data_IF_302040390326
#
_entry.id   IF_302040390326
#
_cell.length_a   1.000
_cell.length_b   1.000
_cell.length_c   1.000
_cell.angle_alpha   90.00
_cell.angle_beta   90.00
_cell.angle_gamma   90.00
#
_symmetry.space_group_name_H-M   'P 1'
#
loop_
_entity.id
_entity.type
_entity.pdbx_description
1 polymer ?
#
# COMPACT_ATOMS: atom_id res chain seq x y z
N UNK A 1 -9.63 23.88 6.05
CA UNK A 1 -9.54 23.99 7.64
C UNK A 1 -9.07 22.78 7.99
N UNK A 2 -10.46 21.71 8.26
CA UNK A 2 -9.78 20.73 9.16
C UNK A 2 -9.38 19.16 8.41
N UNK A 3 -9.13 19.18 7.42
CA UNK A 3 -8.23 18.44 6.36
C UNK A 3 -6.94 18.89 6.16
N UNK A 4 -6.62 19.79 6.47
CA UNK A 4 -5.17 20.44 5.99
C UNK A 4 -4.41 20.26 7.03
N UNK A 5 -4.95 20.46 8.37
CA UNK A 5 -4.82 20.29 9.99
C UNK A 5 -4.35 18.78 10.40
N UNK A 6 -5.23 17.47 9.27
CA UNK A 6 -4.59 16.20 9.74
C UNK A 6 -3.48 15.77 8.71
N UNK A 7 -3.69 16.62 7.30
CA UNK A 7 -2.20 16.07 6.97
C UNK A 7 -1.08 16.91 7.44
N UNK A 8 -0.99 18.20 7.82
CA UNK A 8 -0.15 18.55 8.46
C UNK A 8 0.25 17.78 9.76
N UNK A 9 -0.32 17.49 10.96
CA UNK A 9 -0.09 16.54 11.75
C UNK A 9 0.71 14.97 11.27
N UNK A 10 -0.15 14.47 10.18
CA UNK A 10 0.33 13.26 9.63
C UNK A 10 1.59 13.50 8.97
N UNK A 11 2.28 14.30 8.69
CA UNK A 11 3.34 14.68 8.11
C UNK A 11 4.47 15.20 9.09
N UNK A 12 3.70 15.76 10.26
CA UNK A 12 4.75 16.09 11.59
C UNK A 12 5.10 14.48 11.81
N UNK A 13 4.32 13.62 12.53
CA UNK A 13 4.39 12.37 12.93
C UNK A 13 5.28 11.84 12.15
N UNK A 14 5.07 11.84 10.51
CA UNK A 14 6.10 10.96 10.06
C UNK A 14 7.00 11.20 9.53
N UNK A 15 7.89 12.80 10.03
CA UNK A 15 9.07 13.61 10.12
C UNK A 15 10.09 13.04 11.44
N UNK A 16 8.91 13.32 12.36
CA UNK A 16 9.65 12.71 13.77
C UNK A 16 10.04 11.23 13.53
N UNK A 17 8.98 10.13 13.16
CA UNK A 17 9.52 8.96 13.34
C UNK A 17 11.03 8.57 12.10
N UNK A 18 11.15 9.54 11.05
CA UNK A 18 12.36 9.44 9.93
C UNK A 18 13.48 10.05 10.29
N UNK A 19 13.08 10.76 11.97
CA UNK A 19 14.54 11.78 12.10
C UNK A 19 15.61 10.75 13.09
N UNK A 20 16.25 10.34 12.41
CA UNK A 20 17.27 9.13 13.86
C UNK A 20 18.48 9.68 14.25
N UNK A 21 18.77 9.93 15.61
CA UNK A 21 19.74 10.27 16.49
C UNK A 21 20.73 9.36 17.06
N UNK A 22 20.64 8.17 16.65
CA UNK A 22 20.43 6.47 16.74
C UNK A 22 20.90 5.56 15.81
N UNK A 23 21.56 5.10 15.17
CA UNK A 23 22.18 3.47 14.69
C UNK A 23 20.61 2.50 14.62
N UNK A 24 20.17 2.78 16.13
CA UNK A 24 19.27 1.39 15.73
C UNK A 24 17.89 1.77 15.72
N UNK A 25 17.56 3.24 15.82
CA UNK A 25 16.28 3.90 15.15
C UNK A 25 15.96 3.67 13.97
N UNK A 26 17.01 3.07 12.96
CA UNK A 26 16.46 2.97 11.52
C UNK A 26 15.60 1.46 11.33
N UNK A 27 16.37 0.16 12.09
CA UNK A 27 15.74 -0.76 11.92
C UNK A 27 14.61 -0.80 12.96
N UNK A 28 14.28 -0.24 14.20
CA UNK A 28 13.24 -0.02 14.84
C UNK A 28 12.06 0.45 14.20
N UNK A 29 12.33 1.36 13.07
CA UNK A 29 11.35 2.24 12.46
C UNK A 29 11.40 1.30 10.91
N UNK A 30 12.28 0.25 10.56
CA UNK A 30 11.53 -0.60 9.63
C UNK A 30 10.88 -1.10 10.19
N UNK A 31 10.82 -1.84 11.28
CA UNK A 31 10.16 -2.74 12.17
C UNK A 31 8.75 -2.28 12.66
N UNK A 32 8.74 -1.08 13.08
CA UNK A 32 7.01 -0.36 13.74
C UNK A 32 6.60 0.30 12.35
N UNK A 33 7.29 1.05 11.86
CA UNK A 33 6.55 1.59 10.54
C UNK A 33 6.13 0.92 9.31
N UNK A 34 7.15 -0.16 8.67
CA UNK A 34 7.31 -1.18 7.47
C UNK A 34 6.76 -2.28 7.76
N UNK A 35 7.10 -3.06 8.72
CA UNK A 35 6.75 -4.18 8.68
C UNK A 35 5.38 -5.05 9.86
N UNK A 36 5.40 -4.22 10.40
CA UNK A 36 4.04 -4.07 11.83
C UNK A 36 3.05 -3.91 10.88
N UNK A 37 2.89 -2.65 10.00
CA UNK A 37 1.47 -2.26 9.82
C UNK A 37 1.57 -3.19 8.39
N UNK A 38 2.50 -3.39 7.38
CA UNK A 38 2.20 -4.76 6.90
C UNK A 38 1.50 -6.12 7.05
N UNK A 39 1.70 -6.18 7.70
CA UNK A 39 1.51 -7.39 8.46
C UNK A 39 -0.15 -7.42 8.85
N UNK A 40 -0.42 -6.25 10.08
CA UNK A 40 -1.58 -6.19 10.33
C UNK A 40 -2.09 -5.61 9.76
N UNK A 41 -2.40 -4.58 8.69
CA UNK A 41 -3.40 -3.97 7.82
C UNK A 41 -3.42 -5.42 6.86
N UNK A 42 -2.42 -6.25 6.33
CA UNK A 42 -2.65 -7.30 5.10
C UNK A 42 -4.07 -8.40 5.82
N UNK A 43 -3.50 -8.67 7.40
CA UNK A 43 -4.22 -9.20 7.71
C UNK A 43 -6.17 -8.77 8.32
N UNK A 44 -5.90 -7.66 8.50
CA UNK A 44 -7.42 -6.79 8.84
C UNK A 44 -8.17 -7.13 7.53
N UNK A 45 -7.18 -6.47 6.54
CA UNK A 45 -8.01 -6.21 4.86
C UNK A 45 -7.90 -7.00 4.24
N UNK A 46 -7.22 -8.20 4.00
CA UNK A 46 -7.11 -9.16 2.95
C UNK A 46 -7.84 -10.29 3.76
N UNK A 47 -7.29 -10.74 5.15
CA UNK A 47 -7.30 -11.74 5.74
C UNK A 47 -9.05 -11.45 6.34
N UNK A 48 -9.59 -10.27 6.45
CA UNK A 48 -11.08 -9.95 7.24
C UNK A 48 -12.12 -9.90 6.48
N UNK A 49 -11.58 -8.52 6.20
CA UNK A 49 -13.04 -6.99 5.66
C UNK A 49 -12.71 -7.54 4.17
N UNK A 50 -12.31 -8.28 3.25
CA UNK A 50 -12.29 -8.32 1.95
C UNK A 50 -12.84 -9.54 1.59
N UNK A 51 -12.55 -10.68 2.45
CA UNK A 51 -13.76 -11.67 2.22
C UNK A 51 -15.31 -11.85 2.57
N UNK A 52 -15.01 -10.73 3.58
CA UNK A 52 -16.38 -10.72 4.00
C UNK A 52 -17.45 -9.95 3.67
N UNK A 53 -16.90 -8.84 2.45
CA UNK A 53 -17.39 -7.72 1.65
C UNK A 53 -17.87 -9.01 0.68
N UNK A 54 -16.53 -9.93 0.14
CA UNK A 54 -16.96 -10.75 -0.89
C UNK A 54 -18.50 -11.61 -0.72
N UNK A 55 -18.27 -12.32 0.42
CA UNK A 55 -19.29 -13.06 0.93
C UNK A 55 -20.88 -12.04 0.83
N UNK A 56 -20.62 -10.62 0.96
CA UNK A 56 -21.88 -10.16 1.19
C UNK A 56 -22.21 -9.58 -0.33
N UNK A 57 -21.87 -9.08 -0.82
CA UNK A 57 -21.55 -8.81 -2.57
C UNK A 57 -21.94 -9.86 -3.34
N UNK A 58 -21.00 -11.09 -2.74
CA UNK A 58 -20.90 -12.12 -4.01
C UNK A 58 -20.01 -11.72 -5.30
N UNK A 59 -19.26 -10.82 -4.87
CA UNK A 59 -18.28 -9.91 -5.64
C UNK A 59 -17.19 -9.86 -5.65
N UNK A 60 -16.06 -11.07 -6.09
CA UNK A 60 -14.64 -10.71 -5.64
C UNK A 60 -13.64 -9.55 -6.06
N UNK A 61 -14.32 -8.45 -7.40
CA UNK A 61 -14.11 -7.41 -8.23
C UNK A 61 -14.35 -6.51 -6.48
N UNK A 62 -15.81 -6.38 -7.06
CA UNK A 62 -16.30 -5.67 -5.27
C UNK A 62 -15.72 -5.34 -4.09
N UNK A 63 -15.63 -7.06 -3.74
CA UNK A 63 -15.02 -6.56 -2.52
C UNK A 63 -13.36 -6.53 -2.45
N UNK A 64 -12.36 -6.46 -3.04
CA UNK A 64 -11.42 -5.93 -3.21
C UNK A 64 -11.73 -4.57 -3.25
N UNK A 65 -12.47 -3.71 -4.47
CA UNK A 65 -12.08 -2.09 -4.33
C UNK A 65 -12.83 -1.39 -3.43
N UNK A 66 -14.36 -2.17 -2.55
CA UNK A 66 -14.55 -1.67 -1.46
C UNK A 66 -13.27 -2.12 -0.16
N UNK A 67 -12.75 -2.87 -0.13
CA UNK A 67 -11.50 -3.15 0.88
C UNK A 67 -10.06 -2.07 0.84
N UNK A 68 -9.86 -2.13 -0.47
CA UNK A 68 -8.79 -1.05 -0.89
C UNK A 68 -9.74 0.31 -0.61
N UNK A 69 -10.71 0.75 -0.72
CA UNK A 69 -11.30 2.21 -0.45
C UNK A 69 -11.02 2.46 0.98
N UNK A 70 -11.80 1.23 1.53
CA UNK A 70 -11.84 1.52 3.27
C UNK A 70 -10.30 1.56 3.46
N UNK A 71 -9.68 0.48 3.66
CA UNK A 71 -7.70 1.15 3.50
C UNK A 71 -7.51 2.42 3.58
N UNK A 72 -7.84 3.05 2.42
CA UNK A 72 -7.07 4.44 1.84
C UNK A 72 -7.96 5.34 3.06
N UNK A 73 -9.12 5.01 3.00
CA UNK A 73 -10.08 5.67 3.77
C UNK A 73 -9.37 6.33 5.71
N UNK A 74 -9.02 4.64 6.08
CA UNK A 74 -8.22 5.27 7.56
C UNK A 74 -7.50 5.57 7.56
N UNK A 75 -6.56 6.23 6.96
CA UNK A 75 -5.43 6.50 6.88
C UNK A 75 -6.21 7.99 7.07
N UNK A 76 -6.95 9.21 6.56
CA UNK A 76 -7.19 10.53 6.29
C UNK A 76 -6.66 11.23 5.82
N UNK A 77 -5.92 10.96 4.95
CA UNK A 77 -4.78 11.63 4.07
C UNK A 77 -5.43 11.67 2.82
N UNK A 78 -5.99 13.33 2.36
CA UNK A 78 -6.62 13.29 0.84
C UNK A 78 -5.85 13.08 -0.24
N UNK A 79 -4.51 13.92 0.07
CA UNK A 79 -4.24 13.70 -1.15
C UNK A 79 -2.85 12.14 -1.96
N UNK A 80 -3.09 11.45 -0.42
CA UNK A 80 -2.71 9.93 -0.65
C UNK A 80 -3.94 9.41 -0.48
N UNK A 81 -5.00 9.73 -1.14
CA UNK A 81 -6.02 8.90 -1.08
C UNK A 81 -5.91 7.64 -2.08
N UNK A 82 -5.96 8.39 -3.59
CA UNK A 82 -6.52 7.77 -5.03
C UNK A 82 -4.99 6.69 -4.93
N UNK A 83 -3.63 7.34 -4.96
CA UNK A 83 -2.76 5.89 -4.83
C UNK A 83 -2.45 4.97 -4.00
N UNK A 84 -3.41 5.11 -3.00
CA UNK A 84 -3.29 4.31 -2.04
C UNK A 84 -4.40 3.30 -2.03
N UNK A 85 -5.27 3.69 -2.64
CA UNK A 85 -6.27 2.84 -3.15
C UNK A 85 -6.15 2.09 -4.10
N UNK A 86 -5.58 2.55 -5.07
CA UNK A 86 -4.67 1.85 -6.64
C UNK A 86 -4.25 0.38 -5.65
N UNK A 87 -3.00 0.92 -4.64
CA UNK A 87 -2.16 0.23 -4.49
C UNK A 87 -2.97 -0.76 -3.12
N UNK A 88 -3.67 -0.48 -2.37
CA UNK A 88 -4.72 -1.63 -1.89
C UNK A 88 -5.59 -2.44 -2.83
N UNK A 89 -5.90 -2.18 -3.87
CA UNK A 89 -6.20 -2.94 -5.07
C UNK A 89 -5.47 -4.00 -5.51
N UNK A 90 -4.28 -3.10 -5.64
CA UNK A 90 -2.98 -4.40 -6.54
C UNK A 90 -3.07 -5.26 -5.00
N UNK A 91 -2.88 -4.65 -3.92
CA UNK A 91 -2.64 -5.75 -2.92
C UNK A 91 -3.58 -6.80 -2.62
N UNK A 92 -4.94 -6.39 -2.84
CA UNK A 92 -6.23 -7.13 -2.93
C UNK A 92 -5.98 -8.38 -3.81
N UNK A 93 -6.05 -7.93 -5.31
CA UNK A 93 -5.70 -8.88 -6.16
C UNK A 93 -4.88 -9.88 -6.15
N UNK A 94 -3.31 -9.37 -5.42
CA UNK A 94 -1.82 -10.20 -5.08
C UNK A 94 -2.92 -11.53 -4.55
N UNK A 95 -3.30 -11.53 -3.16
CA UNK A 95 -4.23 -12.17 -2.51
C UNK A 95 -5.10 -13.51 -3.37
N UNK A 96 -5.46 -12.86 -4.02
CA UNK A 96 -6.26 -13.27 -4.37
C UNK A 96 -6.08 -14.30 -5.96
N UNK A 97 -4.99 -13.94 -6.90
CA UNK A 97 -4.28 -14.39 -7.44
C UNK A 97 -3.16 -15.41 -6.86
N UNK A 98 -2.58 -15.23 -5.52
CA UNK A 98 -1.27 -16.28 -5.23
C UNK A 98 -2.34 -17.07 -3.88
N UNK A 99 -3.45 -17.09 -3.76
CA UNK A 99 -3.91 -18.13 -2.55
C UNK A 99 -3.48 -17.15 -1.15
N UNK A 100 -2.72 -16.53 -1.07
CA UNK A 100 -1.99 -16.36 0.43
C UNK A 100 -1.46 -14.24 0.31
N UNK A 101 -1.27 -14.42 2.35
CA UNK A 101 -1.59 -13.22 1.95
C UNK A 101 0.32 -12.85 2.25
N UNK A 102 1.15 -13.60 2.35
CA UNK A 102 2.58 -13.63 2.30
C UNK A 102 3.02 -12.78 0.91
N UNK A 103 2.42 -12.78 -0.32
CA UNK A 103 3.38 -11.75 -1.30
C UNK A 103 2.46 -10.35 -1.26
N UNK A 104 1.68 -10.10 -0.82
CA UNK A 104 0.55 -8.82 0.11
C UNK A 104 1.39 -8.15 1.16
N UNK A 105 1.71 -8.86 2.09
CA UNK A 105 2.69 -8.25 3.23
C UNK A 105 3.86 -8.28 2.34
N UNK A 106 4.46 -8.62 1.33
CA UNK A 106 5.71 -8.35 1.47
C UNK A 106 5.70 -7.05 0.33
N UNK A 107 4.54 -7.01 -0.59
CA UNK A 107 5.02 -5.93 -1.15
C UNK A 107 4.40 -4.43 -0.44
N UNK A 108 3.31 -4.93 0.32
CA UNK A 108 3.13 -3.93 1.25
C UNK A 108 4.30 -3.24 2.20
N UNK A 109 5.68 -4.22 3.22
CA UNK A 109 6.43 -4.21 3.56
C UNK A 109 7.17 -3.26 2.64
N UNK A 110 7.44 -3.68 1.63
CA UNK A 110 8.51 -2.85 0.44
C UNK A 110 8.28 -1.69 0.44
N UNK A 111 6.89 -1.67 0.27
CA UNK A 111 6.22 -0.41 -0.39
C UNK A 111 6.35 1.21 0.73
N UNK A 112 6.13 0.27 2.12
CA UNK A 112 6.43 1.23 3.20
C UNK A 112 8.12 1.86 3.55
N UNK A 113 9.05 0.47 3.90
CA UNK A 113 10.39 0.75 3.41
C UNK A 113 11.02 1.42 2.45
N UNK A 114 10.62 1.38 1.30
CA UNK A 114 10.73 2.22 -0.05
C UNK A 114 10.66 3.92 0.61
N UNK A 115 9.77 4.24 1.41
CA UNK A 115 9.65 5.91 1.91
C UNK A 115 10.68 5.97 2.91
N UNK A 116 11.24 4.98 4.15
CA UNK A 116 11.93 4.74 5.01
C UNK A 116 13.23 5.18 4.21
N UNK A 117 13.40 4.44 3.42
CA UNK A 117 14.76 4.56 2.73
C UNK A 117 15.00 6.03 1.68
N UNK A 118 13.85 5.98 0.94
CA UNK A 118 14.16 7.78 0.42
C UNK A 118 14.55 8.74 1.81
N UNK A 119 13.59 8.75 2.25
CA UNK A 119 13.76 9.56 3.89
C UNK A 119 15.50 9.45 4.59
N UNK A 120 16.11 8.41 4.45
CA UNK A 120 17.58 7.93 4.68
C UNK A 120 18.16 8.85 4.21
N UNK A 121 18.13 8.37 2.59
CA UNK A 121 18.80 9.24 1.67
C UNK A 121 18.68 10.97 1.13
N UNK A 122 17.35 11.18 1.31
CA UNK A 122 17.04 12.88 0.86
C UNK A 122 16.55 13.67 2.32
N UNK A 123 16.45 12.56 3.36
CA UNK A 123 16.20 13.51 4.19
C UNK A 123 14.54 13.44 5.00
N UNK A 124 13.89 13.59 5.86
CA UNK A 124 12.86 13.17 6.30
C UNK A 124 11.94 14.23 6.02
N UNK A 125 12.30 15.94 5.86
CA UNK A 125 11.65 17.08 4.97
C UNK A 125 11.30 16.76 3.72
N UNK A 126 12.31 15.92 2.99
CA UNK A 126 11.57 15.51 1.40
C UNK A 126 10.21 14.54 1.50
N UNK A 127 10.22 13.57 1.82
CA UNK A 127 9.35 12.78 2.15
C UNK A 127 8.04 13.59 2.42
N UNK A 128 8.23 14.37 3.85
CA UNK A 128 6.89 15.36 4.14
C UNK A 128 6.38 16.04 3.26
N UNK A 129 7.45 16.69 2.16
CA UNK A 129 6.78 18.10 0.99
C UNK A 129 6.22 17.02 -0.05
N UNK A 130 6.81 15.75 -0.23
CA UNK A 130 5.81 14.75 -1.48
C UNK A 130 4.83 14.41 -0.94
N UNK A 131 4.71 14.08 0.40
CA UNK A 131 3.52 13.68 0.96
C UNK A 131 2.37 15.04 0.84
N UNK A 132 2.79 15.93 0.92
CA UNK A 132 1.95 17.02 1.20
C UNK A 132 1.66 17.91 -0.81
N UNK A 133 2.54 17.97 -0.97
CA UNK A 133 2.49 18.09 -2.44
C UNK A 133 1.59 17.83 -3.52
N UNK A 134 0.59 18.53 -4.60
CA UNK A 134 -0.17 18.22 -4.67
C UNK A 134 0.85 17.61 -6.23
N UNK A 135 0.53 16.75 -6.96
CA UNK A 135 1.54 15.91 -7.81
C UNK A 135 1.60 16.71 -8.63
N UNK A 136 3.06 17.21 -9.23
CA UNK A 136 3.13 17.88 -10.31
C UNK A 136 4.18 16.87 -11.16
N UNK A 137 3.43 15.88 -12.15
CA UNK A 137 4.11 14.86 -13.01
C UNK A 137 4.95 15.59 -14.23
N UNK A 138 5.98 15.26 -13.85
CA UNK A 138 6.87 15.32 -15.26
C UNK A 138 6.56 14.62 -16.10
N UNK A 139 7.54 14.56 -17.26
CA UNK A 139 7.26 13.23 -18.31
C UNK A 139 8.35 11.78 -17.37
N UNK A 140 9.34 11.72 -16.66
CA UNK A 140 9.82 10.81 -16.27
C UNK A 140 8.70 10.15 -15.41
N UNK A 141 8.01 11.13 -15.09
CA UNK A 141 6.59 10.08 -14.15
C UNK A 141 5.98 9.35 -14.74
N UNK A 142 5.11 9.79 -15.90
CA UNK A 142 4.46 8.70 -16.87
C UNK A 142 5.56 7.80 -17.10
N UNK A 143 6.60 7.67 -17.29
CA UNK A 143 7.73 6.64 -17.74
C UNK A 143 7.46 6.07 -16.72
N UNK A 144 8.24 6.02 -15.64
CA UNK A 144 7.89 5.09 -14.27
C UNK A 144 6.82 4.30 -13.78
N UNK A 145 5.42 4.95 -14.06
CA UNK A 145 4.08 4.55 -14.14
C UNK A 145 3.75 3.59 -14.94
N UNK A 146 4.06 4.39 -16.37
CA UNK A 146 4.00 2.82 -17.23
C UNK A 146 4.76 1.62 -17.20
N UNK A 147 5.86 1.64 -17.20
CA UNK A 147 6.85 0.52 -16.84
C UNK A 147 6.56 0.12 -15.42
N UNK A 148 6.13 0.56 -14.35
CA UNK A 148 5.74 -0.36 -13.12
C UNK A 148 4.18 -0.90 -13.54
N UNK A 149 3.55 -0.22 -14.40
CA UNK A 149 2.16 -0.91 -15.00
C UNK A 149 2.53 -2.09 -15.62
N UNK A 150 3.59 -2.21 -16.31
CA UNK A 150 3.50 -3.55 -17.33
C UNK A 150 4.08 -4.45 -16.14
N UNK A 151 5.50 -3.89 -15.55
CA UNK A 151 5.99 -4.80 -14.87
C UNK A 151 4.68 -5.68 -13.68
N UNK A 152 3.77 -5.19 -13.32
CA UNK A 152 2.76 -5.27 -12.27
C UNK A 152 1.91 -6.36 -13.32
N UNK A 153 1.45 -5.90 -14.39
CA UNK A 153 0.68 -6.94 -15.08
C UNK A 153 1.45 -7.75 -15.87
N UNK A 154 2.56 -7.91 -15.98
CA UNK A 154 3.37 -9.13 -16.57
C UNK A 154 3.40 -10.22 -15.28
N UNK A 155 3.89 -9.34 -13.68
CA UNK A 155 4.04 -10.53 -12.88
C UNK A 155 2.88 -11.01 -12.30
N UNK A 156 1.50 -10.27 -12.68
CA UNK A 156 0.12 -10.90 -12.32
C UNK A 156 -0.54 -11.82 -13.37
N UNK A 157 0.03 -11.82 -14.57
CA UNK A 157 0.08 -13.17 -16.30
C UNK A 157 0.81 -14.16 -15.69
N UNK A 158 2.06 -13.54 -15.08
CA UNK A 158 3.38 -14.92 -14.83
C UNK A 158 2.46 -15.57 -13.31
N UNK A 159 2.17 -15.06 -12.28
CA UNK A 159 1.90 -15.84 -10.92
C UNK A 159 0.22 -16.40 -11.80
N UNK A 160 -0.36 -16.16 -12.51
CA UNK A 160 -1.39 -16.52 -13.08
C UNK A 160 -1.03 -18.03 -13.95
N UNK A 161 -0.23 -17.66 -14.19
CA UNK A 161 0.38 -19.01 -15.58
C UNK A 161 0.86 -20.12 -14.75
N UNK A 162 2.33 -19.50 -13.47
CA UNK A 162 2.33 -20.28 -12.80
C UNK A 162 2.19 -20.91 -11.67
N UNK A 163 1.04 -20.35 -10.66
CA UNK A 163 0.18 -20.46 -9.50
C UNK A 163 -1.06 -21.38 -9.81
N UNK A 164 -1.18 -22.40 -8.91
CA UNK A 164 -2.09 -23.28 -9.20
C UNK A 164 -3.34 -22.65 -8.76
N UNK A 165 -3.73 -22.03 -9.82
CA UNK A 165 -5.25 -21.41 -9.35
C UNK A 165 -6.11 -22.15 -9.45
N UNK A 166 -7.00 -22.28 -8.66
CA UNK A 166 -8.48 -22.91 -8.41
C UNK A 166 -9.34 -22.40 -9.58
N UNK A 167 -9.41 -23.26 -10.40
CA UNK A 167 -9.60 -22.99 -11.92
C UNK A 167 -11.69 -22.71 -11.48
N UNK A 168 -12.25 -23.22 -10.68
CA UNK A 168 -13.40 -22.31 -9.65
C UNK A 168 -13.59 -23.03 -8.48
N UNK A 169 -13.84 -21.81 -7.56
CA UNK A 169 -14.85 -21.21 -6.33
C UNK A 169 -15.81 -20.87 -6.45
N UNK A 170 -17.01 -21.79 -6.88
CA UNK A 170 -18.49 -21.42 -6.68
C UNK A 170 -17.92 -20.75 -5.33
N UNK A 171 -18.83 -19.23 -5.12
CA UNK A 171 -19.01 -18.73 -3.71
C UNK A 171 -20.12 -19.14 -3.65
N UNK A 172 -20.26 -20.25 -2.76
CA UNK A 172 -21.44 -20.95 -1.81
C UNK A 172 -21.57 -20.35 -0.44
#
# INVERSE_FOLDING_TARGET
>A
ANADRFEELAAEVTQSMLTYDSAWQFPATLLTVALLPAVCEEFAFRGVIQPLVAKWTNNIHAAVWMAAFLFSAIHLQFHGFLPRMVLGAGLGYLVIYSNSLWPAIAAHFFNNAGAIFMAAIYGPEWVAQEMNAAPEWAASDYGIAAVSLFVGIYLVRWVRKTGTWPKHHPVH
#
